data_IF_614177693646
#
_entry.id   IF_614177693646
#
_cell.length_a   1.000
_cell.length_b   1.000
_cell.length_c   1.000
_cell.angle_alpha   90.00
_cell.angle_beta   90.00
_cell.angle_gamma   90.00
#
_symmetry.space_group_name_H-M   'P 1'
#
loop_
_entity.id
_entity.type
_entity.pdbx_description
1 polymer ?
#
# COMPACT_ATOMS: atom_id res chain seq x y z
N UNK A 1 -10.46 -4.82 -7.47
CA UNK A 1 -9.62 -3.64 -8.07
C UNK A 1 -8.22 -3.49 -7.55
N UNK A 2 -7.36 -3.35 -8.03
CA UNK A 2 -5.79 -3.75 -7.43
C UNK A 2 -5.72 -2.97 -5.95
N UNK A 3 -6.06 -1.68 -5.75
CA UNK A 3 -5.45 -1.12 -4.82
C UNK A 3 -6.70 -1.53 -3.45
N UNK A 4 -7.71 -1.55 -3.88
CA UNK A 4 -8.67 -2.20 -2.48
C UNK A 4 -8.39 -3.30 -2.41
N UNK A 5 -8.00 -4.16 -3.47
CA UNK A 5 -7.52 -5.76 -2.81
C UNK A 5 -6.44 -5.66 -1.72
N UNK A 6 -5.16 -5.06 -2.08
CA UNK A 6 -4.17 -5.06 -1.56
C UNK A 6 -4.09 -4.64 -0.34
N UNK A 7 -4.87 -3.53 -0.11
CA UNK A 7 -5.25 -2.69 1.32
C UNK A 7 -6.13 -3.05 2.15
N UNK A 8 -7.55 -2.35 1.31
CA UNK A 8 -8.93 -2.85 2.09
C UNK A 8 -8.92 -4.30 1.96
N UNK A 9 -8.57 -5.57 1.36
CA UNK A 9 -9.16 -6.47 1.57
C UNK A 9 -7.48 -7.64 1.92
N UNK A 10 -6.45 -7.04 2.40
CA UNK A 10 -4.94 -7.35 3.19
C UNK A 10 -4.72 -8.39 1.55
N UNK A 11 -4.83 -8.76 0.44
CA UNK A 11 -4.72 -9.67 -0.30
C UNK A 11 -3.32 -9.33 -1.62
N UNK A 12 -2.37 -9.80 -1.42
CA UNK A 12 -1.27 -9.70 -1.49
C UNK A 12 -0.87 -9.97 -2.95
N UNK A 13 -0.32 -9.19 -3.29
CA UNK A 13 -0.21 -9.01 -4.90
C UNK A 13 -0.21 -10.13 -5.58
N UNK A 14 0.73 -11.14 -5.54
CA UNK A 14 1.06 -12.31 -6.26
C UNK A 14 -0.53 -13.12 -5.79
N UNK A 15 -1.13 -12.81 -4.94
CA UNK A 15 -2.51 -14.20 -4.89
C UNK A 15 -3.57 -13.21 -6.04
N UNK A 16 -3.43 -11.65 -6.14
CA UNK A 16 -4.22 -11.34 -7.18
C UNK A 16 -3.78 -11.33 -8.72
N UNK A 17 -2.55 -11.56 -8.72
CA UNK A 17 -1.78 -11.76 -9.89
C UNK A 17 -2.49 -13.36 -10.50
N UNK A 18 -2.50 -14.57 -9.64
CA UNK A 18 -2.99 -15.19 -10.07
C UNK A 18 -4.03 -15.43 -10.04
N UNK A 19 -5.17 -14.82 -9.83
CA UNK A 19 -6.75 -14.52 -10.22
C UNK A 19 -6.94 -13.62 -11.04
N UNK A 20 -6.14 -12.53 -11.42
CA UNK A 20 -6.75 -12.41 -12.75
C UNK A 20 -6.18 -13.30 -14.01
N UNK A 21 -5.15 -13.90 -13.59
CA UNK A 21 -4.45 -14.93 -14.58
C UNK A 21 -5.47 -16.19 -14.85
N UNK A 22 -6.10 -16.64 -13.89
CA UNK A 22 -7.40 -17.73 -13.70
C UNK A 22 -9.07 -16.69 -14.34
N UNK A 23 -8.52 -15.72 -14.23
CA UNK A 23 -10.06 -15.04 -14.68
C UNK A 23 -9.10 -14.28 -16.28
N UNK A 24 -8.61 -15.00 -16.84
CA UNK A 24 -7.76 -15.08 -18.43
C UNK A 24 -7.45 -13.63 -19.08
N UNK A 25 -6.81 -13.15 -17.64
CA UNK A 25 -6.16 -11.26 -17.92
C UNK A 25 -4.92 -11.59 -17.29
N UNK A 26 -3.73 -12.27 -17.37
CA UNK A 26 -2.68 -12.18 -16.35
C UNK A 26 -1.63 -10.64 -16.93
N UNK A 27 -1.65 -10.00 -15.30
CA UNK A 27 -1.09 -8.74 -15.00
C UNK A 27 0.27 -9.04 -14.40
N UNK A 28 1.30 -8.74 -15.15
CA UNK A 28 2.82 -9.01 -14.47
C UNK A 28 2.92 -8.46 -12.95
N UNK A 29 3.23 -9.21 -11.62
CA UNK A 29 3.68 -8.51 -10.62
C UNK A 29 4.08 -7.46 -10.96
N UNK A 30 4.87 -6.99 -11.32
CA UNK A 30 6.17 -5.60 -11.68
C UNK A 30 4.87 -4.55 -12.16
N UNK A 31 4.25 -4.92 -13.50
CA UNK A 31 2.63 -4.16 -13.56
C UNK A 31 2.02 -3.41 -12.47
N UNK A 32 1.76 -4.47 -11.80
CA UNK A 32 0.99 -4.11 -10.13
C UNK A 32 1.51 -3.35 -9.22
N UNK A 33 2.64 -3.57 -9.38
CA UNK A 33 3.32 -2.93 -8.22
C UNK A 33 3.90 -1.33 -8.49
N UNK A 34 3.84 -1.35 -10.10
CA UNK A 34 4.25 -0.01 -10.48
C UNK A 34 2.70 0.93 -10.16
N UNK A 35 1.95 0.25 -10.56
CA UNK A 35 0.37 0.66 -10.32
C UNK A 35 0.04 1.11 -8.85
N UNK A 36 0.73 0.41 -7.80
CA UNK A 36 0.85 0.73 -6.33
C UNK A 36 1.37 2.19 -6.29
N UNK A 37 3.27 2.04 -6.50
CA UNK A 37 3.91 3.06 -6.67
C UNK A 37 3.33 4.46 -7.15
N UNK A 38 2.52 3.99 -8.21
CA UNK A 38 1.68 5.55 -8.84
C UNK A 38 0.89 6.14 -7.95
N UNK A 39 -0.04 5.32 -7.66
CA UNK A 39 -0.77 5.71 -6.61
C UNK A 39 -0.33 6.30 -5.36
N UNK A 40 0.67 5.73 -4.54
CA UNK A 40 1.37 6.11 -3.33
C UNK A 40 2.06 7.29 -3.24
N UNK A 41 2.90 7.44 -4.75
CA UNK A 41 3.38 8.90 -5.16
C UNK A 41 2.24 9.99 -5.33
N UNK A 42 0.94 9.99 -5.76
CA UNK A 42 0.03 10.52 -6.09
C UNK A 42 -0.67 10.98 -4.36
N UNK A 43 -0.41 10.22 -3.98
CA UNK A 43 -1.37 10.46 -2.29
C UNK A 43 -0.21 11.10 -1.15
N UNK A 44 1.17 11.45 -1.59
CA UNK A 44 1.99 11.98 -0.72
C UNK A 44 1.65 13.22 -0.53
N UNK A 45 0.90 14.43 -1.41
CA UNK A 45 0.36 15.57 -1.07
C UNK A 45 -0.85 15.26 0.05
N UNK A 46 -1.34 14.30 0.01
CA UNK A 46 -2.41 13.76 1.21
C UNK A 46 -2.02 13.52 2.70
N UNK A 47 -1.03 12.84 2.21
CA UNK A 47 -0.14 12.67 3.64
C UNK A 47 0.36 13.49 4.27
N UNK A 48 0.97 14.34 4.00
CA UNK A 48 1.39 15.89 4.05
C UNK A 48 0.31 16.45 5.21
N UNK A 49 -0.84 16.90 4.47
CA UNK A 49 -1.29 17.48 5.26
C UNK A 49 -2.24 16.48 5.90
N UNK A 50 -2.45 15.54 6.22
CA UNK A 50 -2.91 14.70 7.78
C UNK A 50 -1.73 14.93 8.83
N UNK A 51 -0.50 14.77 8.37
CA UNK A 51 0.75 14.73 8.90
C UNK A 51 0.82 16.28 9.54
N UNK A 52 0.67 17.21 9.08
CA UNK A 52 0.07 18.59 9.79
C UNK A 52 -0.66 18.46 10.78
N UNK A 53 -1.59 18.75 10.05
CA UNK A 53 -2.89 17.84 11.07
C UNK A 53 -2.76 17.43 12.32
N UNK A 54 -2.27 16.28 12.57
CA UNK A 54 -2.25 15.22 13.41
C UNK A 54 -1.04 16.01 14.50
N UNK A 55 -0.11 16.69 13.73
CA UNK A 55 1.54 17.33 14.82
C UNK A 55 0.87 18.48 15.44
N UNK A 56 -0.44 19.56 14.40
CA UNK A 56 -0.81 20.45 14.99
C UNK A 56 -2.03 20.54 16.61
N UNK A 57 -2.74 18.68 16.68
CA UNK A 57 -2.89 18.47 17.78
C UNK A 57 -2.48 18.71 18.99
N UNK A 58 -3.30 19.69 20.57
CA UNK A 58 -3.05 19.59 21.33
C UNK A 58 -2.08 18.36 22.36
N UNK A 59 -3.11 17.37 21.70
CA UNK A 59 -2.58 15.81 22.62
C UNK A 59 -2.79 14.97 21.36
N UNK A 60 -1.95 14.30 21.13
CA UNK A 60 -1.21 12.90 20.51
C UNK A 60 -1.53 11.39 21.13
N UNK A 61 -2.25 11.27 20.48
CA UNK A 61 -2.37 9.32 20.96
C UNK A 61 -1.50 8.37 19.95
N UNK A 62 -0.61 7.84 19.90
CA UNK A 62 0.07 6.66 19.65
C UNK A 62 -0.12 5.31 19.73
N UNK A 63 -0.22 4.47 18.75
CA UNK A 63 -0.44 2.89 18.89
C UNK A 63 1.06 2.17 18.70
N UNK A 64 1.31 1.65 19.10
CA UNK A 64 2.39 1.06 19.40
C UNK A 64 1.86 -0.64 18.99
N UNK A 65 1.21 -0.93 17.56
CA UNK A 65 1.26 -1.79 17.17
C UNK A 65 2.06 -2.28 16.18
N UNK A 66 2.56 -3.87 16.37
CA UNK A 66 4.28 -4.43 16.10
C UNK A 66 3.37 -5.08 14.47
N UNK A 67 3.68 -4.60 13.39
CA UNK A 67 3.48 -5.01 12.47
C UNK A 67 4.51 -6.06 11.40
N UNK A 68 3.90 -7.22 11.67
CA UNK A 68 5.41 -8.20 10.90
C UNK A 68 5.93 -8.05 10.09
N UNK A 69 7.11 -7.42 9.15
CA UNK A 69 7.47 -7.18 8.66
C UNK A 69 7.83 -8.72 7.93
N UNK A 70 7.21 -9.46 6.92
CA UNK A 70 7.38 -10.40 6.11
C UNK A 70 8.41 -9.71 5.02
N UNK A 71 9.71 -9.85 4.86
CA UNK A 71 10.87 -9.59 4.34
C UNK A 71 11.44 -8.68 4.25
N UNK A 72 12.48 -7.96 4.63
CA UNK A 72 13.11 -6.41 4.93
C UNK A 72 13.73 -6.30 3.64
N UNK A 73 12.89 -6.29 2.51
CA UNK A 73 13.56 -5.76 1.15
C UNK A 73 12.52 -5.26 0.12
N UNK A 74 11.64 -4.46 0.76
CA UNK A 74 10.20 -3.80 -0.13
C UNK A 74 10.03 -2.32 0.65
N UNK A 75 10.67 -2.08 1.70
CA UNK A 75 10.92 -0.86 2.44
C UNK A 75 11.43 0.21 1.75
N UNK A 76 12.63 0.17 1.02
CA UNK A 76 13.71 1.20 1.12
C UNK A 76 13.31 1.68 -0.46
N UNK A 77 12.11 0.98 -1.22
CA UNK A 77 12.12 1.31 -2.47
C UNK A 77 10.63 2.21 -2.83
N UNK A 78 10.30 2.94 -1.65
CA UNK A 78 9.61 4.63 -1.58
C UNK A 78 10.55 5.48 -0.63
#
# INVERSE_FOLDING_TARGET
MIMFEKFGQHQPLNRQAERYALEGVPIALSTMADAVGAVCASLDPLLRLVEAHVMAAERLHADDSVLQKHTERMIEMI
#
